data_IF_384601316729
#
_entry.id   IF_384601316729
#
_cell.length_a   1.000
_cell.length_b   1.000
_cell.length_c   1.000
_cell.angle_alpha   90.00
_cell.angle_beta   90.00
_cell.angle_gamma   90.00
#
_symmetry.space_group_name_H-M   'P 1'
#
loop_
_entity.id
_entity.type
_entity.pdbx_description
1 polymer ?
#
# COMPACT_ATOMS: atom_id res chain seq x y z
N UNK A 1 -2.42 -8.84 -0.95
CA UNK A 1 -3.27 -9.88 -0.10
C UNK A 1 -3.77 -11.16 -1.21
N UNK A 2 -4.72 -11.22 -1.59
CA UNK A 2 -5.27 -11.79 -3.15
C UNK A 2 -4.27 -12.38 -4.00
N UNK A 3 -3.42 -11.72 -4.51
CA UNK A 3 -2.65 -11.99 -5.66
C UNK A 3 -1.46 -12.99 -4.94
N UNK A 4 -0.89 -12.43 -3.58
CA UNK A 4 -0.12 -13.61 -2.75
C UNK A 4 -0.42 -14.90 -2.40
N UNK A 5 -1.93 -15.04 -1.99
CA UNK A 5 -2.66 -16.24 -1.95
C UNK A 5 -2.67 -17.46 -2.97
N UNK A 6 -3.01 -16.62 -4.29
CA UNK A 6 -3.22 -17.25 -5.37
C UNK A 6 -1.88 -17.76 -5.83
N UNK A 7 -0.92 -17.21 -5.73
CA UNK A 7 0.33 -17.59 -6.25
C UNK A 7 0.81 -18.76 -5.42
N UNK A 8 0.65 -18.50 -3.39
CA UNK A 8 0.88 -19.51 -3.13
C UNK A 8 0.31 -21.13 -2.49
N UNK A 9 -0.84 -20.90 -3.50
CA UNK A 9 -1.89 -22.04 -3.69
C UNK A 9 -1.97 -22.44 -5.45
N UNK A 10 -1.39 -22.01 -6.03
CA UNK A 10 -1.15 -22.23 -7.99
C UNK A 10 -1.04 -23.54 -8.03
N UNK A 11 -0.48 -24.64 -7.15
CA UNK A 11 -0.02 -26.17 -7.92
C UNK A 11 -1.76 -26.85 -7.11
N UNK A 12 -2.11 -25.92 -6.12
CA UNK A 12 -3.58 -27.03 -6.22
C UNK A 12 -4.69 -26.09 -6.93
N UNK A 13 -4.77 -25.29 -7.22
CA UNK A 13 -5.39 -24.40 -7.96
C UNK A 13 -5.35 -25.15 -9.74
N UNK A 14 -4.09 -24.67 -9.82
CA UNK A 14 -4.09 -25.37 -11.14
C UNK A 14 -4.57 -27.16 -11.26
N UNK A 15 -4.39 -27.45 -10.40
CA UNK A 15 -5.25 -28.92 -10.53
C UNK A 15 -6.28 -29.16 -10.36
N UNK A 16 -7.28 -28.44 -9.43
CA UNK A 16 -8.74 -28.69 -9.33
C UNK A 16 -9.96 -28.07 -10.49
N UNK A 17 -10.65 -28.56 -11.16
CA UNK A 17 -12.06 -28.49 -12.12
C UNK A 17 -12.72 -28.39 -11.09
N UNK A 18 -13.64 -27.28 -11.51
CA UNK A 18 -14.85 -26.43 -10.93
C UNK A 18 -15.89 -26.95 -11.70
N UNK A 19 -16.76 -27.30 -11.41
CA UNK A 19 -18.19 -27.95 -12.07
C UNK A 19 -19.18 -27.73 -11.18
N UNK A 20 -20.34 -27.05 -11.95
CA UNK A 20 -21.55 -26.64 -11.31
C UNK A 20 -22.14 -27.93 -10.11
N UNK A 21 -22.32 -27.97 -8.88
CA UNK A 21 -23.68 -28.77 -8.31
C UNK A 21 -24.34 -29.43 -9.05
N UNK A 22 -25.10 -30.42 -8.98
CA UNK A 22 -26.38 -31.20 -9.62
C UNK A 22 -27.57 -30.33 -9.08
N UNK A 23 -27.70 -29.70 -8.09
CA UNK A 23 -28.81 -28.60 -7.39
C UNK A 23 -28.60 -27.36 -8.32
N UNK A 24 -27.56 -26.74 -9.05
CA UNK A 24 -27.70 -25.78 -9.55
C UNK A 24 -28.38 -25.96 -11.12
N UNK A 25 -29.44 -24.81 -11.19
CA UNK A 25 -30.69 -24.61 -12.18
C UNK A 25 -29.97 -24.36 -13.72
N UNK A 26 -29.11 -25.72 -13.99
CA UNK A 26 -28.47 -25.65 -15.53
C UNK A 26 -29.11 -24.86 -16.61
N UNK A 27 -30.41 -26.13 -16.31
CA UNK A 27 -31.55 -26.11 -17.57
C UNK A 27 -32.14 -24.65 -17.45
N UNK A 28 -32.36 -23.73 -16.70
CA UNK A 28 -33.21 -22.04 -16.48
C UNK A 28 -32.43 -21.57 -16.55
N UNK A 29 -31.07 -21.23 -16.64
CA UNK A 29 -29.83 -20.48 -16.17
C UNK A 29 -28.80 -20.70 -17.16
N UNK A 30 -28.65 -21.15 -17.68
CA UNK A 30 -27.57 -21.77 -18.58
C UNK A 30 -26.34 -21.21 -18.62
N UNK A 31 -27.04 -19.69 -19.41
CA UNK A 31 -26.36 -18.27 -19.39
C UNK A 31 -25.23 -18.01 -18.46
N UNK A 32 -25.66 -17.95 -16.74
CA UNK A 32 -25.37 -17.31 -16.36
C UNK A 32 -23.68 -18.39 -15.83
N UNK A 33 -24.30 -19.81 -15.92
CA UNK A 33 -23.36 -21.06 -15.14
C UNK A 33 -22.11 -20.70 -16.60
N UNK A 34 -22.47 -20.27 -17.53
CA UNK A 34 -21.77 -20.07 -18.70
C UNK A 34 -20.77 -18.88 -18.42
N UNK A 35 -21.82 -17.58 -18.29
CA UNK A 35 -20.41 -16.56 -17.72
C UNK A 35 -19.25 -16.67 -16.12
N UNK A 36 -20.24 -17.68 -15.33
CA UNK A 36 -19.36 -17.70 -13.99
C UNK A 36 -18.05 -18.40 -13.93
N UNK A 37 -18.25 -19.78 -15.28
CA UNK A 37 -17.37 -20.62 -15.32
C UNK A 37 -16.43 -19.86 -16.19
N UNK A 38 -16.56 -19.06 -16.96
CA UNK A 38 -15.67 -18.66 -18.38
C UNK A 38 -14.14 -18.29 -17.77
N UNK A 39 -13.40 -18.83 -18.53
CA UNK A 39 -11.79 -18.76 -18.17
C UNK A 39 -11.51 -17.50 -19.46
N UNK A 40 -12.54 -17.23 -19.97
CA UNK A 40 -11.49 -16.21 -21.35
C UNK A 40 -11.61 -15.00 -20.60
N UNK A 41 -10.48 -14.51 -20.43
CA UNK A 41 -10.55 -13.15 -20.12
C UNK A 41 -11.03 -12.17 -21.15
N UNK A 42 -11.72 -10.91 -20.72
CA UNK A 42 -12.29 -10.04 -21.42
C UNK A 42 -11.05 -9.20 -22.61
N UNK A 43 -12.05 -9.01 -23.81
CA UNK A 43 -11.39 -8.41 -25.04
C UNK A 43 -10.20 -7.31 -24.71
N UNK A 44 -11.22 -6.20 -23.67
CA UNK A 44 -9.46 -5.30 -23.67
C UNK A 44 -8.15 -5.98 -22.74
N UNK A 45 -8.31 -6.76 -22.16
CA UNK A 45 -7.29 -7.42 -21.27
C UNK A 45 -6.58 -8.11 -22.36
N UNK A 46 -7.28 -8.46 -23.55
CA UNK A 46 -6.69 -9.59 -24.11
C UNK A 46 -5.65 -8.46 -24.96
N UNK A 47 -6.74 -7.43 -25.72
CA UNK A 47 -5.41 -6.30 -26.46
C UNK A 47 -4.60 -5.99 -25.42
N UNK A 48 -4.71 -5.29 -24.29
CA UNK A 48 -3.85 -5.17 -23.31
C UNK A 48 -2.30 -6.08 -23.61
N UNK A 49 -2.77 -7.44 -22.92
CA UNK A 49 -1.74 -8.65 -23.05
C UNK A 49 -1.03 -8.56 -24.56
N UNK A 50 -1.99 -8.20 -25.85
CA UNK A 50 -1.34 -8.42 -27.19
C UNK A 50 -0.04 -7.56 -27.39
N UNK A 51 -0.82 -6.02 -27.47
CA UNK A 51 0.20 -4.82 -26.99
C UNK A 51 1.51 -5.19 -26.30
N UNK A 52 1.33 -5.81 -25.23
CA UNK A 52 2.60 -6.05 -24.27
C UNK A 52 3.29 -6.76 -24.57
N UNK A 53 2.94 -7.97 -25.28
CA UNK A 53 3.60 -8.99 -26.38
C UNK A 53 4.65 -8.19 -27.36
N UNK A 54 3.74 -7.36 -28.12
CA UNK A 54 4.41 -6.39 -28.86
C UNK A 54 5.78 -5.70 -28.27
N UNK A 55 5.32 -4.82 -27.47
CA UNK A 55 6.32 -4.22 -26.52
C UNK A 55 7.52 -5.12 -26.00
N UNK A 56 7.35 -6.38 -25.77
CA UNK A 56 8.60 -6.96 -25.23
C UNK A 56 8.86 -7.60 -26.34
N UNK A 57 8.69 -8.02 -27.52
CA UNK A 57 9.39 -8.66 -28.57
C UNK A 57 10.19 -7.38 -29.27
N UNK A 58 9.90 -6.01 -29.48
CA UNK A 58 10.89 -5.01 -29.79
C UNK A 58 12.02 -4.43 -28.50
N UNK A 59 11.21 -4.59 -27.22
CA UNK A 59 12.32 -4.66 -25.99
C UNK A 59 13.50 -5.83 -26.23
N UNK A 60 13.28 -6.84 -26.27
CA UNK A 60 13.86 -8.02 -26.28
C UNK A 60 15.21 -7.14 -28.09
N UNK A 61 14.38 -6.78 -29.02
CA UNK A 61 15.59 -6.70 -30.28
C UNK A 61 16.25 -5.40 -29.90
N UNK A 62 16.14 -4.79 -29.02
CA UNK A 62 16.74 -3.27 -28.41
C UNK A 62 17.85 -3.78 -27.25
N UNK A 63 17.94 -4.98 -26.95
CA UNK A 63 17.93 -5.50 -25.83
C UNK A 63 19.63 -5.63 -25.65
N UNK A 64 20.32 -4.57 -24.90
CA UNK A 64 21.24 -4.03 -24.46
C UNK A 64 21.82 -4.36 -23.24
N UNK A 65 21.30 -5.45 -22.49
CA UNK A 65 21.36 -6.22 -20.95
C UNK A 65 21.06 -7.47 -20.64
N UNK A 66 21.70 -8.18 -20.39
CA UNK A 66 20.82 -9.74 -20.00
C UNK A 66 19.90 -9.69 -19.04
N UNK A 67 18.85 -10.61 -19.35
CA UNK A 67 17.49 -10.70 -18.05
C UNK A 67 17.96 -10.97 -16.69
N UNK A 68 19.37 -11.75 -16.72
CA UNK A 68 19.99 -11.54 -15.15
C UNK A 68 20.48 -10.37 -15.07
N UNK A 69 21.25 -9.72 -15.42
CA UNK A 69 21.78 -8.20 -15.36
C UNK A 69 20.05 -7.29 -14.82
N UNK A 70 19.61 -7.57 -16.18
CA UNK A 70 18.28 -6.49 -15.37
C UNK A 70 17.55 -6.95 -14.22
N UNK A 71 17.57 -7.59 -13.51
CA UNK A 71 16.65 -8.45 -12.73
C UNK A 71 17.61 -8.26 -11.51
N UNK A 72 18.82 -8.53 -11.07
CA UNK A 72 19.95 -8.04 -10.34
C UNK A 72 19.25 -6.30 -9.95
N UNK A 73 19.66 -5.34 -10.97
CA UNK A 73 19.29 -4.13 -11.40
C UNK A 73 18.02 -3.90 -10.67
N UNK A 74 17.21 -4.57 -10.86
CA UNK A 74 15.68 -4.33 -9.99
C UNK A 74 15.70 -4.93 -8.83
N UNK A 75 16.43 -5.71 -8.07
CA UNK A 75 16.27 -6.47 -7.05
C UNK A 75 17.21 -4.87 -6.18
N UNK A 76 18.20 -4.82 -6.86
CA UNK A 76 19.24 -3.85 -5.93
C UNK A 76 18.80 -2.02 -5.70
N UNK A 77 17.99 -1.74 -6.88
CA UNK A 77 17.12 -0.69 -7.17
C UNK A 77 16.50 0.13 -5.71
N UNK A 78 15.70 -0.77 -4.84
CA UNK A 78 15.02 -0.18 -3.86
C UNK A 78 16.46 0.39 -2.64
N UNK A 79 17.03 -0.50 -2.76
CA UNK A 79 18.39 -0.11 -1.45
C UNK A 79 19.02 1.01 -2.09
N UNK A 80 19.46 0.88 -3.53
CA UNK A 80 20.00 2.49 -3.72
C UNK A 80 19.57 3.58 -3.98
N UNK A 81 17.92 3.26 -3.83
CA UNK A 81 16.73 4.65 -4.05
C UNK A 81 16.72 4.80 -2.25
N UNK A 82 16.46 3.85 -1.70
CA UNK A 82 16.59 4.33 -0.04
C UNK A 82 17.80 4.86 0.44
N UNK A 83 19.36 4.67 -0.25
CA UNK A 83 20.60 5.31 0.14
C UNK A 83 20.27 6.60 -0.57
N UNK A 84 19.96 6.92 -1.60
CA UNK A 84 19.89 8.61 -2.22
C UNK A 84 18.63 9.45 -1.18
N UNK A 85 17.75 8.77 -1.14
CA UNK A 85 16.57 9.10 -0.18
C UNK A 85 16.86 9.65 1.05
N UNK A 86 17.76 8.92 1.45
CA UNK A 86 18.06 9.51 3.27
C UNK A 86 19.30 10.49 3.42
N UNK A 87 19.73 11.03 2.34
CA UNK A 87 19.96 11.96 1.80
C UNK A 87 19.76 13.10 1.31
N UNK A 88 18.65 13.30 1.16
CA UNK A 88 17.66 14.23 0.12
C UNK A 88 17.10 14.57 1.55
N UNK A 89 16.51 16.33 1.74
CA UNK A 89 16.23 16.67 2.45
C UNK A 89 14.11 16.78 1.62
N UNK A 90 13.55 15.78 2.42
CA UNK A 90 12.07 15.63 2.11
C UNK A 90 11.03 16.85 2.17
N UNK A 91 11.91 18.08 2.86
CA UNK A 91 10.90 19.01 3.02
C UNK A 91 10.75 19.24 4.74
N UNK A 92 12.35 18.48 5.24
CA UNK A 92 12.70 19.17 6.69
C UNK A 92 13.82 20.00 6.21
N UNK A 93 14.17 20.21 7.75
CA UNK A 93 15.48 21.15 7.97
C UNK A 93 16.69 20.16 8.00
N UNK A 94 16.71 19.13 8.49
CA UNK A 94 17.40 17.86 8.74
C UNK A 94 17.51 16.43 7.80
N UNK A 95 18.54 16.11 6.59
CA UNK A 95 18.10 15.00 6.40
C UNK A 95 17.93 13.44 7.28
N UNK A 96 17.30 12.47 6.61
CA UNK A 96 17.32 11.34 8.09
C UNK A 96 18.80 10.80 8.19
N UNK A 97 19.79 10.75 7.70
CA UNK A 97 21.30 10.44 7.59
C UNK A 97 21.98 11.40 8.55
N UNK A 98 21.32 12.90 8.84
CA UNK A 98 22.08 13.99 9.74
C UNK A 98 21.09 13.66 11.32
N UNK A 99 19.93 12.96 10.92
CA UNK A 99 19.31 13.03 12.09
C UNK A 99 20.21 11.76 13.10
N UNK A 100 19.96 10.51 12.01
CA UNK A 100 20.67 9.07 12.50
C UNK A 100 22.18 9.50 12.99
N UNK A 101 23.04 10.36 12.15
CA UNK A 101 24.55 10.55 12.67
C UNK A 101 24.74 11.87 14.26
N UNK A 102 22.93 12.11 14.66
CA UNK A 102 23.12 12.59 15.74
C UNK A 102 23.73 14.24 15.34
N UNK A 103 23.58 15.45 16.28
CA UNK A 103 23.45 16.38 16.25
C UNK A 103 25.52 17.32 15.56
N UNK A 104 26.39 16.53 15.76
CA UNK A 104 27.92 16.79 15.50
C UNK A 104 28.05 16.69 13.95
N UNK A 105 26.83 16.07 12.99
CA UNK A 105 27.19 15.78 11.96
C UNK A 105 26.13 16.91 10.85
N UNK A 106 25.14 17.90 11.33
CA UNK A 106 24.55 18.42 11.06
C UNK A 106 25.38 19.91 10.10
N UNK A 107 24.88 20.09 9.14
CA UNK A 107 25.62 20.81 8.12
C UNK A 107 24.89 22.54 7.70
N UNK A 108 23.39 22.21 8.54
CA UNK A 108 22.88 23.61 8.45
C UNK A 108 22.87 24.47 9.41
N UNK A 109 24.66 24.15 10.24
CA UNK A 109 24.98 25.36 10.70
C UNK A 109 24.68 26.51 12.43
N UNK A 110 23.44 25.57 12.40
CA UNK A 110 23.10 26.09 14.11
C UNK A 110 23.00 25.37 14.81
N UNK A 111 24.26 25.06 15.19
CA UNK A 111 24.63 24.32 16.51
C UNK A 111 24.40 25.11 17.67
N UNK A 112 23.79 25.02 19.05
CA UNK A 112 23.37 24.95 19.90
C UNK A 112 24.92 25.34 20.80
N UNK A 113 25.02 26.38 20.93
CA UNK A 113 26.24 26.32 22.12
C UNK A 113 25.90 25.14 23.17
N UNK A 114 26.20 24.78 23.61
CA UNK A 114 25.98 23.82 24.96
C UNK A 114 26.87 24.18 25.55
N UNK A 115 26.28 25.43 26.62
CA UNK A 115 27.18 25.74 27.73
C UNK A 115 27.57 24.60 28.53
N UNK A 116 28.40 24.16 28.77
CA UNK A 116 28.72 22.73 29.63
C UNK A 116 28.92 23.87 31.01
N UNK A 117 28.18 23.10 31.95
CA UNK A 117 28.30 23.88 33.01
C UNK A 117 29.13 23.34 33.70
N UNK A 118 30.39 24.85 34.16
CA UNK A 118 31.52 24.13 35.17
C UNK A 118 31.65 23.24 35.99
N UNK A 119 32.48 21.98 35.87
CA UNK A 119 33.11 21.25 36.75
C UNK A 119 33.78 22.37 37.12
N UNK A 120 32.66 22.39 38.79
CA UNK A 120 33.69 23.24 40.47
C UNK A 120 34.29 21.65 40.53
N UNK A 121 35.44 21.55 40.93
CA UNK A 121 36.29 21.06 41.98
C UNK A 121 36.46 22.15 42.65
N UNK A 122 35.74 21.10 43.98
CA UNK A 122 35.54 21.62 45.55
C UNK A 122 34.54 22.90 45.69
N UNK A 123 33.84 22.02 46.44
CA UNK A 123 33.00 22.94 47.54
C UNK A 123 31.95 21.64 48.07
N UNK A 124 32.40 20.95 49.50
CA UNK A 124 31.82 20.43 50.23
C UNK A 124 30.74 21.53 50.76
N UNK A 125 29.59 21.87 49.94
CA UNK A 125 28.59 21.86 50.90
C UNK A 125 26.59 20.56 50.90
N UNK A 126 27.13 20.51 52.04
CA UNK A 126 25.67 19.81 53.09
C UNK A 126 24.55 20.18 52.14
N UNK A 127 24.22 18.98 51.44
CA UNK A 127 22.67 18.62 51.43
C UNK A 127 21.48 18.65 52.58
N UNK A 128 20.98 19.95 52.02
CA UNK A 128 19.69 19.74 52.98
C UNK A 128 18.32 19.84 52.09
N UNK A 129 17.80 18.51 52.43
CA UNK A 129 16.53 18.21 52.39
C UNK A 129 15.53 19.25 52.31
N UNK A 130 15.14 19.98 51.15
CA UNK A 130 13.81 20.96 51.32
C UNK A 130 12.64 20.40 50.93
N UNK A 131 12.21 19.33 51.29
CA UNK A 131 10.60 19.23 50.67
C UNK A 131 9.77 20.01 50.29
N UNK A 132 9.23 19.78 48.90
CA UNK A 132 8.09 20.45 48.45
C UNK A 132 7.28 19.82 47.70
N UNK A 133 6.57 19.49 48.20
CA UNK A 133 5.68 18.73 47.38
C UNK A 133 5.19 19.81 46.64
N UNK A 134 4.79 19.09 45.24
CA UNK A 134 4.41 20.07 43.94
C UNK A 134 3.60 18.87 43.15
N UNK A 135 2.47 18.30 43.68
CA UNK A 135 1.51 17.83 41.98
C UNK A 135 1.66 16.84 41.19
N UNK A 136 1.36 15.53 41.39
CA UNK A 136 1.22 14.63 40.65
C UNK A 136 0.19 14.92 39.51
N UNK A 137 0.45 15.52 38.09
CA UNK A 137 -0.53 15.59 36.92
C UNK A 137 -0.30 14.24 36.05
N UNK A 138 -0.46 13.62 36.23
CA UNK A 138 -0.17 11.83 34.78
C UNK A 138 -0.70 12.88 33.51
N UNK A 139 0.32 12.73 32.85
CA UNK A 139 0.73 12.81 31.76
C UNK A 139 0.70 12.05 30.60
N UNK A 140 0.06 11.33 30.29
CA UNK A 140 -0.76 9.71 30.03
C UNK A 140 0.84 9.46 28.71
N UNK A 141 1.19 8.03 28.40
CA UNK A 141 1.42 7.17 27.72
C UNK A 141 0.64 7.08 26.53
N UNK A 142 1.69 8.12 25.79
CA UNK A 142 1.22 7.96 24.35
C UNK A 142 1.14 6.78 23.68
N UNK A 143 -0.25 6.05 23.95
CA UNK A 143 -0.79 4.74 23.26
C UNK A 143 -1.12 5.28 21.72
N UNK A 144 -0.29 4.52 20.58
CA UNK A 144 -0.73 4.77 19.32
C UNK A 144 -1.53 3.80 19.24
N UNK A 145 -2.95 4.12 19.45
CA UNK A 145 -3.81 3.37 18.80
C UNK A 145 -3.99 3.43 16.92
N UNK A 146 -4.58 2.47 16.41
CA UNK A 146 -4.69 2.37 14.75
C UNK A 146 -5.46 3.48 14.47
N UNK A 147 -5.22 4.25 13.16
CA UNK A 147 -6.13 5.33 12.49
C UNK A 147 -7.22 4.31 11.92
N UNK A 148 -8.50 4.13 12.64
CA UNK A 148 -9.82 4.22 12.00
C UNK A 148 -10.11 5.21 11.40
N UNK A 149 -10.53 5.27 10.36
CA UNK A 149 -11.23 6.20 9.52
C UNK A 149 -12.76 6.50 9.95
N UNK A 150 -12.69 7.53 10.09
CA UNK A 150 -13.65 8.53 10.01
C UNK A 150 -14.00 9.70 10.59
N UNK A 151 -14.04 10.48 8.65
CA UNK A 151 -15.41 11.55 8.97
C UNK A 151 -14.76 13.28 8.83
N UNK A 152 -14.04 13.87 8.41
CA UNK A 152 -14.53 15.36 8.13
C UNK A 152 -14.39 15.73 6.69
N UNK A 153 -15.62 16.40 6.12
CA UNK A 153 -16.15 16.48 5.11
C UNK A 153 -15.71 17.46 4.41
N UNK A 154 -15.26 16.95 3.32
CA UNK A 154 -14.89 17.85 1.88
C UNK A 154 -15.97 17.78 0.91
N UNK A 155 -16.82 18.33 0.22
CA UNK A 155 -18.12 17.82 -0.78
C UNK A 155 -17.44 17.46 -2.03
N UNK A 156 -18.10 16.08 -2.01
CA UNK A 156 -18.18 15.22 -3.15
C UNK A 156 -20.08 15.49 -3.16
N UNK A 157 -19.94 15.96 -4.77
CA UNK A 157 -21.16 15.90 -5.24
C UNK A 157 -22.06 14.84 -5.29
N UNK A 158 -23.14 15.12 -4.98
CA UNK A 158 -24.60 14.63 -4.98
C UNK A 158 -24.47 13.03 -5.90
N UNK A 159 -24.15 11.96 -6.02
CA UNK A 159 -23.74 11.11 -6.16
C UNK A 159 -25.69 9.97 -5.63
N UNK A 160 -26.78 10.17 -6.30
CA UNK A 160 -27.97 9.65 -5.93
C UNK A 160 -28.04 7.66 -5.45
N UNK A 161 -27.66 8.06 -4.45
CA UNK A 161 -28.50 6.49 -3.77
C UNK A 161 -29.23 6.05 -2.93
N UNK A 162 -30.17 6.04 -4.03
CA UNK A 162 -31.62 5.50 -3.89
C UNK A 162 -31.61 4.70 -4.87
N UNK A 163 -31.31 3.41 -5.47
CA UNK A 163 -32.04 2.65 -6.04
C UNK A 163 -31.73 1.32 -5.51
N UNK A 164 -32.38 0.78 -4.63
CA UNK A 164 -32.26 -0.91 -4.27
C UNK A 164 -31.74 -1.49 -5.52
N UNK A 165 -31.04 -2.59 -5.04
CA UNK A 165 -30.36 -3.82 -6.18
C UNK A 165 -31.60 -4.63 -7.02
N UNK A 166 -31.76 -4.55 -7.72
CA UNK A 166 -33.16 -4.80 -8.63
C UNK A 166 -33.24 -6.20 -8.70
N UNK A 167 -34.15 -6.73 -8.33
CA UNK A 167 -34.76 -8.67 -8.46
C UNK A 167 -34.17 -8.57 -9.59
N UNK A 168 -33.64 -10.06 -9.54
CA UNK A 168 -33.32 -11.01 -10.75
C UNK A 168 -34.20 -11.08 -11.80
N UNK A 169 -35.52 -11.30 -11.71
CA UNK A 169 -36.32 -11.00 -12.36
C UNK A 169 -36.67 -9.96 -12.66
N UNK A 170 -35.97 -8.94 -12.53
CA UNK A 170 -36.55 -7.98 -13.54
C UNK A 170 -35.50 -7.64 -14.14
N UNK A 171 -33.87 -8.14 -13.70
CA UNK A 171 -33.14 -7.84 -15.22
C UNK A 171 -33.12 -8.80 -16.21
N UNK A 172 -34.02 -10.35 -15.91
CA UNK A 172 -34.32 -10.96 -16.98
C UNK A 172 -35.03 -10.71 -17.90
N UNK A 173 -35.84 -9.71 -17.33
CA UNK A 173 -37.09 -8.93 -18.66
C UNK A 173 -36.55 -8.24 -19.26
N UNK A 174 -35.71 -7.14 -18.78
CA UNK A 174 -34.82 -6.42 -19.58
C UNK A 174 -33.85 -6.88 -20.87
N UNK A 175 -33.23 -7.90 -20.18
CA UNK A 175 -32.75 -8.82 -20.85
C UNK A 175 -33.34 -9.52 -22.56
N UNK A 176 -34.11 -10.21 -22.05
CA UNK A 176 -35.12 -10.50 -23.00
C UNK A 176 -35.93 -9.30 -23.78
N UNK A 177 -36.09 -8.61 -23.82
CA UNK A 177 -36.96 -7.21 -24.18
C UNK A 177 -36.05 -6.87 -25.27
N UNK A 178 -34.64 -6.53 -25.08
CA UNK A 178 -33.47 -6.22 -25.55
C UNK A 178 -33.37 -7.06 -27.09
N UNK A 179 -33.81 -8.18 -27.03
CA UNK A 179 -33.28 -9.26 -28.23
C UNK A 179 -34.89 -9.09 -29.34
N UNK A 180 -35.71 -8.34 -29.14
CA UNK A 180 -36.98 -8.34 -30.16
C UNK A 180 -37.19 -6.60 -30.96
N UNK A 181 -35.78 -5.79 -30.93
CA UNK A 181 -35.75 -4.85 -31.47
C UNK A 181 -34.40 -4.71 -32.59
#
# INVERSE_FOLDING_TARGET
MLAHELKENEDVLSRLVVVPNPQFPIHTQYMIAEHLLQTNTPLPVQEWIESGKEYAREAVQEELLSDFDRRKIWYDAPRAALAQARKQKWGADYTLAEVQAGIETIETGLRRKLVEPPLDDDDDEEFEDEEEEGEEEDSESMEVDPITNAGTTTTTADVSASVPPMSLDVMMRFMSMAKDG
#
